data_IF_116789165615
#
_entry.id   IF_116789165615
#
_cell.length_a   1.000
_cell.length_b   1.000
_cell.length_c   1.000
_cell.angle_alpha   90.00
_cell.angle_beta   90.00
_cell.angle_gamma   90.00
#
_symmetry.space_group_name_H-M   'P 1'
#
loop_
_entity.id
_entity.type
_entity.pdbx_description
1 polymer ?
#
# COMPACT_ATOMS: atom_id res chain seq x y z
N UNK A 1 -38.81 -17.97 -5.54
CA UNK A 1 -38.56 -16.10 -5.32
C UNK A 1 -37.01 -15.76 -5.61
N UNK A 2 -36.96 -15.59 -6.59
CA UNK A 2 -35.52 -14.95 -6.87
C UNK A 2 -35.11 -13.75 -6.14
N UNK A 3 -34.46 -13.83 -4.64
CA UNK A 3 -33.76 -12.05 -4.13
C UNK A 3 -33.68 -11.20 -5.13
N UNK A 4 -34.10 -10.45 -5.41
CA UNK A 4 -33.21 -8.65 -6.07
C UNK A 4 -32.34 -8.66 -5.88
N UNK A 5 -31.44 -8.68 -6.98
CA UNK A 5 -30.06 -8.15 -7.03
C UNK A 5 -30.07 -7.02 -6.80
N UNK A 6 -29.34 -6.55 -5.51
CA UNK A 6 -29.32 -5.41 -4.58
C UNK A 6 -27.26 -5.27 -4.86
N UNK A 7 -27.43 -4.10 -5.82
CA UNK A 7 -25.84 -3.64 -6.41
C UNK A 7 -24.73 -3.42 -5.12
N UNK A 8 -23.66 -4.38 -4.52
CA UNK A 8 -22.85 -4.02 -3.61
C UNK A 8 -22.78 -2.30 -3.78
N UNK A 9 -22.21 -2.11 -2.57
CA UNK A 9 -21.93 -0.83 -1.89
C UNK A 9 -20.26 -0.43 -2.37
N UNK A 10 -19.77 0.52 -2.57
CA UNK A 10 -18.17 0.21 -3.43
C UNK A 10 -17.59 -0.07 -2.44
N UNK A 11 -17.79 0.04 -0.69
CA UNK A 11 -16.97 -0.56 0.39
C UNK A 11 -16.93 -2.17 -0.21
N UNK A 12 -18.25 -2.86 -0.26
CA UNK A 12 -18.40 -4.17 -0.47
C UNK A 12 -17.72 -4.66 -1.36
N UNK A 13 -17.47 -4.17 -2.52
CA UNK A 13 -17.19 -4.02 -4.14
C UNK A 13 -15.97 -4.34 -4.12
N UNK A 14 -15.03 -3.09 -3.12
CA UNK A 14 -13.80 -2.53 -3.17
C UNK A 14 -13.09 -4.47 -2.00
N UNK A 15 -13.73 -4.29 -1.04
CA UNK A 15 -13.07 -5.81 0.25
C UNK A 15 -13.44 -7.06 -0.84
N UNK A 16 -14.55 -7.46 -1.55
CA UNK A 16 -14.05 -8.55 -2.77
C UNK A 16 -13.39 -8.29 -3.25
N UNK A 17 -13.56 -7.79 -4.11
CA UNK A 17 -12.03 -6.94 -4.89
C UNK A 17 -10.83 -7.84 -4.17
N UNK A 18 -10.07 -6.87 -2.97
CA UNK A 18 -9.34 -7.03 -2.22
C UNK A 18 -9.31 -8.91 -2.20
N UNK A 19 -10.12 -9.70 -1.63
CA UNK A 19 -9.96 -10.31 -0.92
C UNK A 19 -9.31 -11.55 -2.52
N UNK A 20 -10.15 -11.33 -3.31
CA UNK A 20 -9.76 -12.16 -4.53
C UNK A 20 -8.43 -12.05 -5.06
N UNK A 21 -7.55 -10.58 -4.64
CA UNK A 21 -6.35 -10.67 -5.24
C UNK A 21 -5.73 -10.87 -4.11
N UNK A 22 -6.06 -11.09 -2.54
CA UNK A 22 -5.76 -11.43 -1.68
C UNK A 22 -5.46 -13.21 -1.78
N UNK A 23 -6.36 -13.82 -2.94
CA UNK A 23 -6.59 -15.00 -2.23
C UNK A 23 -5.55 -16.11 -3.39
N UNK A 24 -5.30 -15.29 -4.58
CA UNK A 24 -4.65 -14.87 -5.50
C UNK A 24 -2.94 -15.04 -5.48
N UNK A 25 -2.56 -14.62 -4.30
CA UNK A 25 -1.34 -13.95 -4.64
C UNK A 25 -0.21 -15.05 -3.35
N UNK A 26 0.66 -15.79 -3.75
CA UNK A 26 1.42 -16.36 -3.35
C UNK A 26 2.33 -15.68 -1.45
N UNK A 27 2.90 -14.53 -2.03
CA UNK A 27 3.55 -13.46 -1.08
C UNK A 27 2.50 -13.65 0.25
N UNK A 28 0.83 -13.45 -0.33
CA UNK A 28 0.10 -13.31 1.25
C UNK A 28 -0.36 -15.11 1.78
N UNK A 29 -0.47 -15.51 0.99
CA UNK A 29 -0.83 -17.09 0.82
C UNK A 29 0.28 -17.25 2.29
N UNK A 30 1.66 -16.98 1.78
CA UNK A 30 2.81 -17.54 2.70
C UNK A 30 2.48 -16.68 4.24
N UNK A 31 2.32 -15.72 4.29
CA UNK A 31 1.69 -14.63 5.44
C UNK A 31 0.76 -15.11 6.38
N UNK A 32 -0.47 -15.69 5.39
CA UNK A 32 -1.70 -16.28 5.46
C UNK A 32 -1.07 -17.67 6.74
N UNK A 33 -0.45 -18.52 5.81
CA UNK A 33 0.19 -19.89 6.78
C UNK A 33 0.68 -19.54 8.36
N UNK A 34 1.28 -18.33 8.30
CA UNK A 34 2.30 -18.03 9.42
C UNK A 34 1.59 -17.34 10.32
N UNK A 35 0.52 -16.76 9.95
CA UNK A 35 -0.62 -16.12 11.31
C UNK A 35 -2.15 -17.40 11.69
N UNK A 36 -2.07 -18.15 10.60
CA UNK A 36 -3.45 -19.39 10.57
C UNK A 36 -2.28 -20.55 11.54
N UNK A 37 -0.67 -20.74 11.63
CA UNK A 37 -0.29 -21.64 12.77
C UNK A 37 -0.28 -22.71 12.45
N UNK A 38 -0.32 -22.97 10.89
CA UNK A 38 -0.28 -24.07 9.65
C UNK A 38 1.28 -24.37 9.40
N UNK A 39 1.94 -25.54 10.06
CA UNK A 39 2.91 -26.01 10.38
C UNK A 39 3.70 -26.43 9.09
N UNK A 40 3.53 -26.38 7.92
CA UNK A 40 4.10 -27.26 6.92
C UNK A 40 4.92 -26.29 5.55
N UNK A 41 3.68 -24.85 5.76
CA UNK A 41 4.94 -23.38 5.34
C UNK A 41 5.82 -23.05 5.89
N UNK A 42 5.79 -23.19 7.85
CA UNK A 42 6.60 -22.58 8.57
C UNK A 42 8.42 -23.47 7.92
N UNK A 43 8.25 -24.51 7.75
CA UNK A 43 9.77 -25.28 7.76
C UNK A 43 10.71 -24.43 7.13
N UNK A 44 11.72 -24.32 7.50
CA UNK A 44 12.80 -22.96 6.57
C UNK A 44 12.22 -21.73 7.34
N UNK A 45 11.82 -21.35 7.60
CA UNK A 45 11.34 -20.00 7.80
C UNK A 45 12.11 -19.58 9.64
N UNK A 46 13.08 -19.29 9.59
CA UNK A 46 13.66 -18.25 10.74
C UNK A 46 12.81 -18.00 12.23
N UNK A 47 13.06 -18.08 12.98
CA UNK A 47 11.76 -17.74 14.16
C UNK A 47 11.76 -16.33 13.89
N UNK A 48 12.58 -15.78 14.07
CA UNK A 48 12.73 -14.08 13.90
C UNK A 48 11.82 -14.15 13.05
N UNK A 49 11.62 -14.57 11.76
CA UNK A 49 10.55 -13.82 10.31
C UNK A 49 9.57 -14.25 11.12
N UNK A 50 9.05 -15.06 11.95
CA UNK A 50 7.59 -15.33 12.05
C UNK A 50 7.54 -14.34 13.13
N UNK A 51 7.72 -14.25 13.89
CA UNK A 51 7.61 -13.59 15.20
C UNK A 51 7.45 -11.83 14.54
N UNK A 52 8.09 -11.39 13.35
CA UNK A 52 8.16 -10.45 12.83
C UNK A 52 6.45 -10.04 12.01
N UNK A 53 6.42 -11.43 11.34
CA UNK A 53 5.01 -11.00 10.46
C UNK A 53 3.64 -11.12 11.77
N UNK A 54 3.95 -11.93 12.66
CA UNK A 54 2.76 -12.00 13.47
C UNK A 54 2.31 -10.78 14.32
N UNK A 55 3.74 -10.22 14.56
CA UNK A 55 3.93 -8.66 15.08
C UNK A 55 3.07 -7.45 14.09
N UNK A 56 3.34 -7.80 12.69
CA UNK A 56 3.18 -6.95 11.82
C UNK A 56 1.92 -6.96 11.18
N UNK A 57 1.02 -8.05 10.92
CA UNK A 57 -0.17 -8.53 10.19
C UNK A 57 -0.91 -9.57 10.69
N UNK A 58 -2.43 -8.76 10.80
CA UNK A 58 -3.47 -9.92 11.67
C UNK A 58 -4.46 -10.20 10.02
N UNK A 59 -5.23 -11.06 11.08
CA UNK A 59 -6.47 -11.63 10.11
C UNK A 59 -7.98 -11.31 10.84
N UNK A 60 -8.89 -11.04 10.42
CA UNK A 60 -10.04 -10.85 11.03
C UNK A 60 -10.42 -11.94 10.87
N UNK A 61 -11.07 -12.81 12.03
CA UNK A 61 -11.83 -14.12 12.39
C UNK A 61 -13.16 -14.24 11.93
N UNK A 62 -13.82 -13.24 12.27
CA UNK A 62 -15.21 -12.79 12.45
C UNK A 62 -15.67 -12.41 10.70
N UNK A 63 -15.13 -11.87 10.27
CA UNK A 63 -16.02 -10.65 8.67
C UNK A 63 -14.85 -11.05 7.56
N UNK A 64 -13.62 -11.36 7.68
CA UNK A 64 -13.02 -11.25 6.81
C UNK A 64 -11.48 -11.93 6.47
N UNK A 65 -11.19 -12.89 6.04
CA UNK A 65 -9.99 -13.64 5.68
C UNK A 65 -8.79 -12.70 5.32
N UNK A 66 -9.62 -11.24 4.94
CA UNK A 66 -8.06 -10.14 4.27
C UNK A 66 -7.02 -9.68 5.55
N UNK A 67 -6.03 -10.16 4.82
CA UNK A 67 -4.45 -9.63 5.93
C UNK A 67 -4.46 -8.33 5.85
N UNK A 68 -4.73 -7.56 6.72
CA UNK A 68 -4.21 -6.43 7.61
C UNK A 68 -2.76 -5.60 7.75
N UNK A 69 -1.98 -5.24 7.48
CA UNK A 69 -0.96 -4.50 8.04
C UNK A 69 -1.43 -4.27 9.82
N UNK A 70 -0.80 -4.28 10.35
CA UNK A 70 -0.80 -3.72 11.86
C UNK A 70 0.42 -2.72 11.92
N UNK A 71 0.04 -1.27 12.46
CA UNK A 71 1.65 -0.69 12.78
C UNK A 71 0.85 0.48 13.94
N UNK A 72 1.64 0.90 14.79
CA UNK A 72 1.54 2.21 15.46
C UNK A 72 1.92 3.87 14.83
N UNK A 73 0.72 4.31 14.73
CA UNK A 73 1.31 6.04 14.38
C UNK A 73 1.90 6.48 15.60
N UNK A 74 2.33 7.64 14.81
CA UNK A 74 3.12 8.74 16.05
C UNK A 74 2.46 8.83 16.94
N UNK A 75 0.98 8.95 17.46
CA UNK A 75 0.57 9.04 18.69
C UNK A 75 -0.13 7.43 19.44
N UNK A 76 0.39 6.67 18.73
CA UNK A 76 0.74 5.33 19.21
C UNK A 76 -0.75 4.92 19.24
N UNK A 77 -1.53 5.16 18.03
CA UNK A 77 -2.68 4.33 17.99
C UNK A 77 -2.59 3.39 16.64
N UNK A 78 -2.97 2.23 17.00
CA UNK A 78 -3.44 0.90 16.42
C UNK A 78 -3.99 1.12 14.69
N UNK A 79 -3.04 1.44 13.91
CA UNK A 79 -4.04 2.14 12.19
C UNK A 79 -3.71 0.25 11.44
N UNK A 80 -4.92 0.09 10.89
CA UNK A 80 -5.04 -1.16 10.16
C UNK A 80 -4.80 -0.92 8.97
N UNK A 81 -3.73 -1.46 8.22
CA UNK A 81 -3.75 -1.14 6.28
C UNK A 81 -4.16 -2.28 5.44
N UNK A 82 -4.93 -2.27 4.87
CA UNK A 82 -5.20 -3.38 4.05
C UNK A 82 -4.10 -3.66 3.12
N UNK A 83 -3.68 -5.16 3.38
CA UNK A 83 -2.87 -5.29 2.12
C UNK A 83 -2.82 -5.78 0.77
N UNK A 84 -2.07 -5.20 0.15
CA UNK A 84 -2.20 -5.46 -1.36
C UNK A 84 -0.95 -6.14 -1.67
N UNK A 85 -0.97 -7.04 -2.73
CA UNK A 85 0.10 -7.67 -3.39
C UNK A 85 1.11 -7.11 -3.82
N UNK A 86 2.19 -7.22 -4.27
CA UNK A 86 3.10 -6.36 -4.08
C UNK A 86 3.36 -6.10 -5.80
N UNK A 87 2.63 -6.85 -6.26
CA UNK A 87 2.89 -6.96 -7.57
C UNK A 87 1.73 -6.94 -8.57
N UNK A 88 0.68 -6.43 -7.71
CA UNK A 88 -1.06 -6.55 -8.16
C UNK A 88 -0.99 -5.13 -9.11
N UNK A 89 -1.66 -5.41 -9.92
CA UNK A 89 -2.18 -4.58 -11.05
C UNK A 89 -3.07 -3.28 -10.46
N UNK A 90 -3.76 -2.74 -8.82
CA UNK A 90 -4.34 -1.99 -8.39
C UNK A 90 -3.46 -1.57 -7.84
N UNK A 91 -2.49 -1.30 -7.71
CA UNK A 91 -1.45 -0.88 -7.25
C UNK A 91 -0.87 1.00 -7.93
N UNK A 92 -1.33 0.90 -9.17
CA UNK A 92 -1.07 2.23 -10.00
C UNK A 92 -2.50 2.86 -10.19
N UNK A 93 -3.92 1.97 -10.32
CA UNK A 93 -5.15 2.70 -9.88
C UNK A 93 -5.07 3.39 -8.67
N UNK A 94 -4.46 2.71 -7.25
CA UNK A 94 -4.74 3.58 -6.34
C UNK A 94 -3.83 4.70 -6.17
N UNK A 95 -2.20 4.77 -6.55
CA UNK A 95 -1.62 5.52 -6.37
C UNK A 95 -1.86 6.96 -7.60
N UNK A 96 -3.01 6.74 -8.19
CA UNK A 96 -3.25 7.69 -9.64
C UNK A 96 -4.41 8.38 -8.54
N UNK A 97 -5.40 7.68 -8.39
CA UNK A 97 -6.91 7.96 -7.13
C UNK A 97 -6.42 8.96 -6.01
N UNK A 98 -5.07 8.43 -5.46
CA UNK A 98 -4.88 9.35 -4.10
C UNK A 98 -4.37 10.56 -4.31
N UNK A 99 -3.45 10.61 -5.72
CA UNK A 99 -2.48 11.47 -6.07
C UNK A 99 -3.38 12.88 -6.63
N UNK A 100 -4.24 11.99 -7.20
CA UNK A 100 -5.07 13.45 -8.10
C UNK A 100 -6.33 13.67 -7.55
N UNK A 101 -6.45 13.02 -6.72
CA UNK A 101 -7.95 13.98 -5.83
C UNK A 101 -7.78 14.78 -4.68
N UNK A 102 -6.14 14.60 -4.37
CA UNK A 102 -5.55 15.70 -3.53
C UNK A 102 -4.66 16.67 -4.30
N UNK A 103 -4.71 17.08 -5.63
CA UNK A 103 -4.91 18.32 -6.49
C UNK A 103 -3.22 17.87 -6.67
N UNK A 104 -2.82 16.56 -6.52
CA UNK A 104 -1.18 16.20 -7.31
C UNK A 104 0.06 17.01 -5.96
N UNK A 105 -0.53 16.74 -4.64
CA UNK A 105 0.36 16.27 -3.49
C UNK A 105 1.82 15.65 -3.93
N UNK A 106 2.24 16.25 -2.86
CA UNK A 106 3.64 16.05 -3.29
C UNK A 106 3.86 14.46 -2.66
N UNK A 107 5.04 13.57 -2.89
CA UNK A 107 5.33 12.77 -2.35
C UNK A 107 5.16 11.98 -1.04
N UNK A 108 5.28 13.01 0.31
CA UNK A 108 5.14 12.73 1.14
C UNK A 108 3.71 12.61 1.65
N UNK A 109 2.78 13.78 1.21
CA UNK A 109 1.71 13.75 1.92
C UNK A 109 0.50 12.56 0.92
N UNK A 110 0.96 12.08 -0.80
CA UNK A 110 0.28 11.01 -1.03
C UNK A 110 0.33 9.88 -0.22
N UNK A 111 1.83 9.61 0.04
CA UNK A 111 2.56 8.42 0.80
C UNK A 111 1.73 8.16 2.19
N UNK A 112 1.15 9.59 2.76
CA UNK A 112 1.08 9.57 3.69
C UNK A 112 -0.80 9.37 3.59
N UNK A 113 -1.35 9.03 3.21
CA UNK A 113 -2.66 9.13 2.82
C UNK A 113 -3.57 7.91 2.30
N UNK A 114 -2.14 7.28 1.16
CA UNK A 114 -2.46 6.27 0.91
C UNK A 114 -2.19 4.95 2.29
N UNK A 115 -1.04 5.32 3.08
CA UNK A 115 -0.70 4.77 3.96
C UNK A 115 -1.38 4.52 5.43
N UNK A 116 -3.18 5.58 5.16
CA UNK A 116 -3.90 5.50 6.02
C UNK A 116 -4.99 4.15 5.89
N UNK A 117 -5.09 3.85 4.85
CA UNK A 117 -6.26 2.80 3.93
C UNK A 117 -5.01 1.35 3.59
N UNK A 118 -4.20 1.17 3.04
CA UNK A 118 -3.74 0.26 2.25
C UNK A 118 -1.90 0.48 2.44
N UNK A 119 -1.98 -0.76 2.24
CA UNK A 119 -0.35 -1.19 2.30
C UNK A 119 -0.03 -2.36 0.66
N UNK A 120 1.20 -2.47 0.62
CA UNK A 120 1.86 -3.04 -0.05
C UNK A 120 3.56 -2.84 0.08
N UNK A 121 4.38 -3.87 0.13
CA UNK A 121 5.87 -4.17 -0.42
C UNK A 121 6.41 -3.43 -1.23
N UNK A 122 7.16 -1.96 -0.91
CA UNK A 122 7.67 -1.15 -1.44
C UNK A 122 6.80 0.63 -2.09
N UNK A 123 5.32 0.40 -0.89
CA UNK A 123 4.71 1.20 -0.92
C UNK A 123 5.56 2.71 -1.17
N UNK A 124 6.28 3.03 0.06
CA UNK A 124 6.85 4.97 -0.34
C UNK A 124 7.58 4.16 -1.88
N UNK A 125 8.25 3.80 -2.28
CA UNK A 125 9.60 3.49 -3.35
C UNK A 125 8.29 4.08 -4.41
N UNK A 126 7.41 3.16 -4.58
CA UNK A 126 6.45 3.33 -5.83
C UNK A 126 5.71 4.77 -5.73
N UNK A 127 5.56 5.27 -4.97
CA UNK A 127 4.58 6.48 -4.74
C UNK A 127 5.79 7.56 -4.96
N UNK A 128 6.82 7.05 -4.61
CA UNK A 128 8.15 8.15 -4.67
C UNK A 128 7.94 8.53 -6.56
N UNK A 129 8.79 7.07 -7.00
CA UNK A 129 8.41 7.14 -8.58
C UNK A 129 7.54 7.52 -9.76
N UNK A 130 5.99 7.10 -8.98
CA UNK A 130 4.95 7.60 -9.65
C UNK A 130 4.45 9.26 -9.45
N UNK A 131 5.22 9.42 -8.26
CA UNK A 131 4.67 11.49 -8.30
C UNK A 131 5.95 11.80 -8.78
N UNK A 132 7.24 11.38 -9.00
CA UNK A 132 8.50 11.93 -10.03
C UNK A 132 8.27 11.71 -11.42
N UNK A 133 7.17 10.70 -11.73
CA UNK A 133 7.04 10.96 -13.50
C UNK A 133 5.20 11.63 -13.49
N UNK A 134 4.72 12.37 -12.80
CA UNK A 134 3.65 13.02 -12.90
C UNK A 134 4.00 14.15 -13.54
N UNK A 135 3.65 14.51 -14.95
CA UNK A 135 3.48 15.23 -15.80
C UNK A 135 3.07 16.50 -15.52
N UNK A 136 1.98 16.90 -14.27
CA UNK A 136 1.70 17.88 -14.04
C UNK A 136 2.44 18.25 -12.94
N UNK A 137 3.41 17.81 -11.99
CA UNK A 137 3.96 18.35 -10.86
C UNK A 137 5.28 18.19 -11.11
N UNK A 138 5.73 17.65 -12.70
CA UNK A 138 6.96 17.94 -13.04
C UNK A 138 7.18 19.24 -13.85
N UNK A 139 5.77 19.93 -14.61
CA UNK A 139 5.50 21.20 -15.39
C UNK A 139 5.65 22.03 -13.83
N UNK A 140 4.74 21.85 -12.91
CA UNK A 140 4.65 23.07 -11.58
C UNK A 140 5.86 23.00 -11.32
N UNK A 141 6.64 21.88 -11.00
CA UNK A 141 8.26 22.36 -10.24
C UNK A 141 9.70 22.63 -11.14
N UNK A 142 9.20 23.02 -12.56
CA UNK A 142 9.97 23.33 -13.45
C UNK A 142 11.65 22.39 -13.24
N UNK A 143 11.95 22.84 -14.36
CA UNK A 143 13.85 21.81 -13.96
C UNK A 143 14.50 22.26 -13.27
N UNK A 144 15.18 21.39 -12.79
CA UNK A 144 16.60 21.81 -11.77
C UNK A 144 16.76 23.51 -12.25
N UNK A 145 17.20 24.68 -11.83
CA UNK A 145 17.85 25.39 -12.30
C UNK A 145 19.39 24.70 -11.86
N UNK A 146 20.19 24.77 -12.74
CA UNK A 146 21.62 24.41 -12.44
C UNK A 146 22.11 25.89 -11.89
N UNK A 147 22.81 25.27 -10.46
CA UNK A 147 23.35 26.35 -9.81
C UNK A 147 24.32 26.54 -10.35
N UNK A 148 24.15 27.55 -11.20
CA UNK A 148 25.59 28.27 -11.78
C UNK A 148 26.45 28.61 -10.85
N UNK A 149 27.44 28.07 -11.22
CA UNK A 149 28.96 28.35 -10.19
C UNK A 149 28.79 30.28 -10.06
N UNK A 150 28.80 30.70 -8.90
CA UNK A 150 29.51 32.55 -8.54
C UNK A 150 30.40 32.48 -8.91
N UNK A 151 31.05 32.86 -10.27
CA UNK A 151 32.22 33.11 -10.13
C UNK A 151 32.51 33.34 -11.93
N UNK A 152 32.07 34.43 -12.33
CA UNK A 152 33.01 35.15 -12.92
C UNK A 152 32.91 36.54 -13.60
N UNK A 153 33.01 37.30 -12.41
CA UNK A 153 33.34 39.21 -13.27
C UNK A 153 34.07 39.81 -12.55
N UNK A 154 35.73 39.26 -12.97
CA UNK A 154 36.80 40.25 -13.14
C UNK A 154 36.84 40.90 -14.61
N UNK A 155 36.44 42.16 -14.68
CA UNK A 155 37.75 42.78 -15.25
C UNK A 155 36.96 44.34 -15.52
#
# INVERSE_FOLDING_TARGET
>A
LQKPYVAPSYHDAWMSLIRLRQSESEEISRIRSVLLGKSDDIMGMSAKKRRHIKASFGICSTTDVVIRRVRQDRSANIVNQVVVPSEDPLIKPLMRKYHYSRAHEGFEATSYALQQDVWWRGLRRDVRNFVRTCLTCRLVRGPKKHQVEPGLLHS
#
